data_IF_772096292571
#
_entry.id   IF_772096292571
#
_cell.length_a   1.000
_cell.length_b   1.000
_cell.length_c   1.000
_cell.angle_alpha   90.00
_cell.angle_beta   90.00
_cell.angle_gamma   90.00
#
_symmetry.space_group_name_H-M   'P 1'
#
loop_
_entity.id
_entity.type
_entity.pdbx_description
1 polymer ?
#
# COMPACT_ATOMS: atom_id res chain seq x y z
N UNK A 1 -15.12 -5.67 0.23
CA UNK A 1 -13.72 -6.15 0.62
C UNK A 1 -13.71 -5.17 2.11
N UNK A 2 -13.76 -5.89 2.99
CA UNK A 2 -13.08 -5.41 4.31
C UNK A 2 -11.85 -5.06 5.00
N UNK A 3 -11.00 -4.09 4.01
CA UNK A 3 -9.49 -3.98 4.10
C UNK A 3 -9.69 -2.38 4.78
N UNK A 4 -8.88 -2.50 6.06
CA UNK A 4 -9.13 -0.95 6.77
C UNK A 4 -7.74 0.09 5.64
N UNK A 5 -6.95 -0.74 5.70
CA UNK A 5 -5.82 -0.34 4.80
C UNK A 5 -6.28 0.44 3.16
N UNK A 6 -6.98 -0.39 2.89
CA UNK A 6 -7.27 0.34 1.46
C UNK A 6 -8.62 1.10 1.76
N UNK A 7 -9.56 1.32 3.21
CA UNK A 7 -10.52 2.22 3.43
C UNK A 7 -9.84 3.45 3.70
N UNK A 8 -8.24 2.90 4.52
CA UNK A 8 -7.39 4.47 4.26
C UNK A 8 -7.24 5.22 3.52
N UNK A 9 -6.64 4.56 2.31
CA UNK A 9 -6.26 5.19 1.22
C UNK A 9 -7.12 5.61 0.23
N UNK A 10 -8.41 5.47 0.66
CA UNK A 10 -9.40 5.85 -0.36
C UNK A 10 -9.97 7.12 0.53
N UNK A 11 -9.87 7.62 1.55
CA UNK A 11 -9.94 8.32 2.44
C UNK A 11 -8.92 9.53 2.90
N UNK A 12 -7.20 9.39 2.59
CA UNK A 12 -6.80 9.88 2.33
C UNK A 12 -5.92 10.73 1.25
N UNK A 13 -6.33 9.97 0.02
CA UNK A 13 -6.42 10.66 -1.26
C UNK A 13 -7.75 10.82 -2.17
N UNK A 14 -8.35 10.82 -1.79
CA UNK A 14 -10.11 11.21 -1.78
C UNK A 14 -10.27 10.86 -3.03
N UNK A 15 -9.32 9.86 -3.81
CA UNK A 15 -9.89 9.01 -4.54
C UNK A 15 -10.88 7.38 -4.99
N UNK A 16 -11.09 6.61 -5.95
CA UNK A 16 -11.84 5.70 -6.06
C UNK A 16 -10.52 4.40 -5.85
N UNK A 17 -10.38 3.45 -5.69
CA UNK A 17 -9.58 2.46 -5.61
C UNK A 17 -9.20 2.07 -6.90
N UNK A 18 -10.00 1.97 -7.94
CA UNK A 18 -10.40 1.99 -9.48
C UNK A 18 -9.25 2.62 -9.80
N UNK A 19 -9.24 4.18 -10.00
CA UNK A 19 -8.40 4.98 -10.26
C UNK A 19 -7.16 5.29 -9.77
N UNK A 20 -6.88 4.70 -8.38
CA UNK A 20 -5.45 4.42 -8.17
C UNK A 20 -4.57 3.45 -8.83
N UNK A 21 -5.25 2.41 -8.75
CA UNK A 21 -4.98 1.43 -9.90
C UNK A 21 -4.47 1.56 -11.58
N UNK A 22 -5.51 2.47 -11.65
CA UNK A 22 -5.38 3.09 -13.31
C UNK A 22 -4.42 3.93 -13.22
N UNK A 23 -3.76 5.03 -12.21
CA UNK A 23 -2.78 5.98 -12.87
C UNK A 23 -1.81 5.73 -12.12
N UNK A 24 -0.47 4.95 -13.16
CA UNK A 24 0.54 4.81 -12.48
C UNK A 24 1.21 5.21 -11.47
N UNK A 25 1.14 6.94 -11.93
CA UNK A 25 1.46 7.77 -10.47
C UNK A 25 1.10 7.47 -9.24
N UNK A 26 -0.16 7.43 -9.42
CA UNK A 26 -1.19 7.63 -8.23
C UNK A 26 -0.70 6.26 -7.31
N UNK A 27 -0.59 5.19 -7.91
CA UNK A 27 0.06 3.84 -7.72
C UNK A 27 0.85 4.03 -6.62
N UNK A 28 2.31 4.57 -7.14
CA UNK A 28 3.98 4.71 -6.80
C UNK A 28 3.76 5.59 -5.45
N UNK A 29 2.24 6.73 -5.47
CA UNK A 29 2.83 7.63 -4.55
C UNK A 29 2.02 6.98 -3.09
N UNK A 30 1.08 6.28 -3.62
CA UNK A 30 0.12 5.45 -2.33
C UNK A 30 0.75 4.21 -1.84
N UNK A 31 1.67 3.74 -2.70
CA UNK A 31 2.70 2.55 -2.37
C UNK A 31 3.60 3.24 -1.37
N UNK A 32 4.54 4.52 -1.77
CA UNK A 32 5.25 5.49 -0.92
C UNK A 32 4.45 5.48 0.27
N UNK A 33 3.27 6.29 0.47
CA UNK A 33 2.47 6.54 1.86
C UNK A 33 2.32 5.90 2.52
N UNK A 34 2.12 4.16 2.15
CA UNK A 34 2.05 3.14 2.78
C UNK A 34 3.70 2.67 3.55
N UNK A 35 4.43 2.42 2.98
CA UNK A 35 5.70 3.00 3.69
C UNK A 35 5.58 3.93 4.82
N UNK A 36 5.40 4.70 4.51
CA UNK A 36 5.79 5.84 5.51
C UNK A 36 4.72 5.87 6.86
N UNK A 37 3.38 5.23 6.46
CA UNK A 37 2.79 5.16 7.59
C UNK A 37 3.25 4.07 9.22
N UNK A 38 3.09 5.05 9.57
CA UNK A 38 3.51 4.84 11.50
C UNK A 38 2.54 3.51 12.31
N UNK A 39 3.34 2.60 13.15
CA UNK A 39 2.21 1.94 13.92
C UNK A 39 1.74 0.57 13.04
N UNK A 40 2.56 0.19 11.83
CA UNK A 40 2.04 -0.71 10.69
C UNK A 40 1.56 -2.38 11.39
N UNK A 41 1.82 -2.32 12.68
CA UNK A 41 1.28 -3.50 13.17
C UNK A 41 -0.10 -2.99 14.10
N UNK A 42 -0.63 -2.07 13.34
CA UNK A 42 -1.78 -2.01 13.86
C UNK A 42 -2.41 -2.75 12.81
N UNK A 43 -2.25 -2.83 11.99
CA UNK A 43 -3.18 -3.62 10.66
C UNK A 43 -2.51 -5.19 10.62
N UNK A 44 -2.86 -6.19 10.47
CA UNK A 44 -2.32 -7.42 10.07
C UNK A 44 -2.08 -7.51 9.13
N UNK A 45 -1.07 -8.26 8.80
CA UNK A 45 -0.19 -8.98 7.45
C UNK A 45 -0.98 -9.37 6.84
N UNK A 46 -1.74 -9.93 6.72
CA UNK A 46 -3.53 -10.31 5.45
C UNK A 46 -4.28 -8.90 4.73
N UNK A 47 -3.83 -7.48 5.62
CA UNK A 47 -4.64 -6.89 5.22
C UNK A 47 -3.63 -5.97 4.48
N UNK A 48 -2.17 -5.96 5.03
CA UNK A 48 -1.02 -5.67 4.13
C UNK A 48 -1.07 -5.98 3.02
N UNK A 49 -1.00 -7.76 2.55
CA UNK A 49 -0.93 -8.11 1.80
C UNK A 49 -1.91 -7.85 0.46
N UNK A 50 -3.10 -8.15 0.99
CA UNK A 50 -4.26 -8.09 0.10
C UNK A 50 -4.23 -6.31 -0.32
N UNK A 51 -3.69 -5.69 0.75
CA UNK A 51 -3.60 -4.34 0.19
C UNK A 51 -2.37 -3.52 -1.33
N UNK A 52 -1.64 -4.24 -0.75
CA UNK A 52 -0.30 -4.03 -1.92
C UNK A 52 -0.22 -5.22 -2.72
N UNK A 53 -1.44 -6.15 -2.95
CA UNK A 53 -1.63 -7.06 -4.24
C UNK A 53 -2.81 -6.09 -4.87
N UNK A 54 -3.39 -5.72 -4.36
CA UNK A 54 -4.60 -4.98 -5.21
C UNK A 54 -4.04 -3.97 -5.88
N UNK A 55 -3.03 -3.21 -5.09
CA UNK A 55 -2.57 -1.93 -5.78
C UNK A 55 -1.20 -2.60 -7.20
N UNK A 56 -0.75 -3.52 -6.59
CA UNK A 56 0.48 -3.84 -7.68
C UNK A 56 -0.17 -4.86 -8.98
N UNK A 57 -1.49 -5.52 -8.72
CA UNK A 57 -2.00 -6.24 -9.38
C UNK A 57 -1.39 -7.58 -9.34
N UNK A 58 -0.50 -8.01 -8.55
CA UNK A 58 0.09 -9.13 -8.43
C UNK A 58 -0.14 -10.15 -7.03
N UNK A 59 -0.26 -11.24 -6.67
CA UNK A 59 0.12 -11.49 -5.02
C UNK A 59 1.18 -11.55 -4.77
N UNK A 60 0.93 -10.87 -3.30
CA UNK A 60 2.40 -10.79 -2.89
C UNK A 60 1.72 -11.31 -1.05
N UNK A 61 2.75 -11.48 -0.23
CA UNK A 61 3.01 -12.17 0.96
C UNK A 61 3.84 -11.62 1.65
N UNK A 62 3.85 -11.81 2.69
CA UNK A 62 5.09 -11.19 4.12
C UNK A 62 5.07 -11.83 5.39
N UNK A 63 5.93 -12.33 5.04
CA UNK A 63 6.17 -13.24 6.17
C UNK A 63 6.41 -12.33 8.01
N UNK A 64 6.27 -11.41 7.79
CA UNK A 64 6.48 -10.16 9.08
C UNK A 64 6.85 -8.93 8.73
N UNK A 65 6.85 -7.57 9.51
CA UNK A 65 6.33 -6.26 9.14
C UNK A 65 7.84 -5.75 8.44
N UNK A 66 9.07 -6.51 8.47
CA UNK A 66 10.26 -5.74 8.22
C UNK A 66 10.11 -6.36 6.89
N UNK A 67 9.72 -7.07 6.13
CA UNK A 67 9.52 -7.96 4.95
C UNK A 67 8.75 -6.75 4.26
N UNK A 68 7.43 -5.75 4.77
CA UNK A 68 6.62 -4.90 4.55
C UNK A 68 7.74 -3.80 4.60
N UNK A 69 8.69 -3.52 5.04
CA UNK A 69 9.23 -2.37 5.44
C UNK A 69 10.59 -2.59 3.90
N UNK A 70 10.91 -3.19 3.75
CA UNK A 70 12.12 -3.75 3.07
C UNK A 70 11.19 -3.61 1.05
N UNK A 71 10.12 -4.29 1.35
CA UNK A 71 9.66 -4.54 -0.10
C UNK A 71 9.30 -3.05 -0.09
N UNK A 72 8.52 -2.53 0.51
CA UNK A 72 7.92 -1.23 -0.10
C UNK A 72 8.97 0.36 -0.36
N UNK A 73 10.17 -0.21 1.01
CA UNK A 73 11.10 1.28 0.80
C UNK A 73 11.26 1.52 -0.64
N UNK A 74 11.52 0.85 -2.05
CA UNK A 74 11.62 1.40 -3.26
C UNK A 74 10.62 2.83 -3.73
N UNK A 75 9.24 2.28 -3.29
CA UNK A 75 8.40 3.18 -3.71
C UNK A 75 8.62 4.68 -2.82
N UNK A 76 9.15 4.49 -1.43
CA UNK A 76 9.54 5.88 -0.81
C UNK A 76 10.48 7.25 -1.38
N UNK A 77 11.27 6.21 -2.22
CA UNK A 77 11.94 7.20 -3.45
C UNK A 77 11.50 8.24 -4.06
N UNK A 78 11.57 9.32 -4.09
CA UNK A 78 11.38 10.63 -4.98
C UNK A 78 11.88 10.62 -6.27
N UNK A 79 11.69 10.16 -7.29
CA UNK A 79 12.96 10.00 -8.24
C UNK A 79 12.98 11.81 -8.64
N UNK A 80 13.94 12.44 -8.70
CA UNK A 80 14.09 14.11 -8.85
C UNK A 80 14.02 13.78 -10.14
#
# INVERSE_FOLDING_TARGET
MNNRLLEYLKKEHRVSLSAIRSQSEHKWVVLGDLYRLQNKEQYPLKEWEEAVSYLLGCTVQFANYQEIETSLKPFSLEVK
#
